data_IF_982774987009
#
_entry.id   IF_982774987009
#
_cell.length_a   1.000
_cell.length_b   1.000
_cell.length_c   1.000
_cell.angle_alpha   90.00
_cell.angle_beta   90.00
_cell.angle_gamma   90.00
#
_symmetry.space_group_name_H-M   'P 1'
#
loop_
_entity.id
_entity.type
_entity.pdbx_description
1 polymer ?
#
# COMPACT_ATOMS: atom_id res chain seq x y z
N UNK A 1 11.68 -14.44 -18.40
CA UNK A 1 12.06 -14.89 -19.69
C UNK A 1 11.42 -14.22 -20.45
N UNK A 2 10.14 -13.50 -19.92
CA UNK A 2 9.04 -12.42 -20.78
C UNK A 2 8.76 -11.17 -21.11
N UNK A 3 10.44 -10.48 -20.59
CA UNK A 3 11.05 -9.35 -20.44
C UNK A 3 10.03 -8.68 -19.25
N UNK A 4 9.55 -8.91 -18.44
CA UNK A 4 9.31 -8.25 -16.84
C UNK A 4 10.50 -8.35 -16.17
N UNK A 5 10.94 -6.88 -15.07
CA UNK A 5 11.41 -5.99 -14.07
C UNK A 5 11.60 -7.51 -13.40
N UNK A 6 12.23 -8.10 -12.56
CA UNK A 6 12.76 -8.93 -11.77
C UNK A 6 13.35 -8.21 -10.78
N UNK A 7 12.57 -8.16 -9.34
CA UNK A 7 13.98 -7.58 -7.90
C UNK A 7 13.70 -9.10 -7.10
N UNK A 8 15.31 -9.25 -6.82
CA UNK A 8 15.77 -10.45 -6.01
C UNK A 8 15.49 -9.87 -4.58
N UNK A 9 14.71 -10.29 -3.73
CA UNK A 9 14.68 -9.70 -2.72
C UNK A 9 15.24 -11.01 -1.35
N UNK A 10 15.83 -11.51 -1.50
CA UNK A 10 16.64 -13.20 -0.81
C UNK A 10 17.18 -14.24 -1.86
N UNK A 11 18.24 -14.62 -1.24
CA UNK A 11 19.22 -15.40 -1.31
C UNK A 11 18.54 -16.69 -2.30
N UNK A 12 17.41 -17.10 -1.50
CA UNK A 12 16.69 -18.65 -2.04
C UNK A 12 16.26 -18.30 -3.33
N UNK A 13 15.78 -16.99 -3.72
CA UNK A 13 15.30 -16.39 -4.90
C UNK A 13 16.52 -16.38 -6.19
N UNK A 14 17.27 -16.23 -5.67
CA UNK A 14 19.18 -15.99 -6.73
C UNK A 14 19.48 -17.09 -6.78
N UNK A 15 19.78 -17.70 -5.64
CA UNK A 15 19.75 -19.61 -6.24
C UNK A 15 19.21 -19.98 -7.45
N UNK A 16 17.81 -19.52 -7.55
CA UNK A 16 16.58 -20.25 -8.42
C UNK A 16 16.91 -19.33 -9.47
N UNK A 17 16.77 -17.92 -9.64
CA UNK A 17 17.42 -17.73 -11.13
C UNK A 17 19.05 -18.14 -11.33
N UNK A 18 19.75 -18.45 -10.79
CA UNK A 18 21.02 -18.57 -11.14
C UNK A 18 20.52 -20.39 -11.68
N UNK A 19 20.10 -21.55 -11.05
CA UNK A 19 19.91 -22.54 -11.85
C UNK A 19 18.80 -22.07 -13.28
N UNK A 20 17.69 -21.12 -13.28
CA UNK A 20 17.02 -21.08 -14.24
C UNK A 20 18.09 -20.45 -15.61
N UNK A 21 18.72 -19.76 -15.22
CA UNK A 21 20.24 -18.82 -16.20
C UNK A 21 20.90 -20.25 -16.95
N UNK A 22 21.12 -21.28 -15.66
CA UNK A 22 22.27 -22.33 -16.19
C UNK A 22 21.10 -23.42 -17.21
N UNK A 23 19.81 -23.47 -16.84
CA UNK A 23 19.21 -24.06 -17.94
C UNK A 23 18.48 -23.58 -19.27
N UNK A 24 18.63 -22.28 -19.56
CA UNK A 24 18.17 -21.64 -20.29
C UNK A 24 19.55 -20.67 -20.88
N UNK A 25 21.05 -21.10 -21.20
CA UNK A 25 22.04 -20.61 -21.42
C UNK A 25 22.17 -19.33 -22.48
N UNK A 26 21.35 -20.02 -23.83
CA UNK A 26 20.89 -19.04 -24.45
C UNK A 26 19.97 -17.70 -24.46
N UNK A 27 19.32 -17.39 -23.28
CA UNK A 27 18.35 -16.59 -22.91
C UNK A 27 19.15 -15.44 -21.75
N UNK A 28 19.32 -14.03 -22.21
CA UNK A 28 19.53 -13.18 -20.69
C UNK A 28 18.61 -12.82 -20.29
N UNK A 29 19.10 -12.28 -18.97
CA UNK A 29 17.90 -12.45 -18.19
C UNK A 29 18.75 -10.76 -17.44
N UNK A 30 17.26 -9.78 -17.45
CA UNK A 30 18.19 -8.81 -16.48
C UNK A 30 17.38 -8.57 -14.87
N UNK A 31 17.92 -8.42 -13.98
CA UNK A 31 17.37 -8.37 -12.37
C UNK A 31 17.62 -7.48 -11.69
N UNK A 32 17.04 -7.05 -10.82
CA UNK A 32 17.59 -6.03 -10.03
C UNK A 32 17.84 -7.09 -8.34
N UNK A 33 18.33 -5.89 -7.47
CA UNK A 33 18.52 -6.41 -5.74
C UNK A 33 17.21 -5.64 -4.96
N UNK A 34 16.73 -5.78 -4.39
CA UNK A 34 16.26 -5.35 -3.12
C UNK A 34 17.09 -5.55 -2.33
N UNK A 35 17.42 -3.95 -1.82
CA UNK A 35 18.43 -3.66 -0.86
C UNK A 35 18.36 -3.50 0.67
N UNK A 36 18.89 -3.69 1.56
CA UNK A 36 18.34 -3.35 2.83
C UNK A 36 19.31 -2.25 3.28
N UNK A 37 19.07 -1.23 4.06
CA UNK A 37 19.98 -0.51 4.78
C UNK A 37 19.40 0.35 5.78
N UNK A 38 19.90 0.73 6.83
CA UNK A 38 19.49 1.86 7.65
C UNK A 38 19.24 3.33 7.26
N UNK A 39 18.19 3.50 7.58
CA UNK A 39 17.80 4.88 6.98
C UNK A 39 17.71 5.72 8.70
N UNK A 40 18.10 5.46 9.61
CA UNK A 40 18.12 6.23 10.61
C UNK A 40 16.95 6.53 11.45
N UNK A 41 15.91 5.76 11.06
CA UNK A 41 14.64 6.35 11.93
C UNK A 41 14.18 4.99 12.96
N UNK A 42 15.41 4.04 13.14
CA UNK A 42 14.77 3.14 14.20
C UNK A 42 13.88 2.04 13.43
N UNK A 43 13.29 2.01 12.18
CA UNK A 43 12.40 0.77 11.65
C UNK A 43 13.32 -0.28 10.88
N UNK A 44 13.94 -1.07 11.25
CA UNK A 44 14.10 -2.70 10.83
C UNK A 44 13.18 -3.34 9.44
N UNK A 45 13.31 -3.44 8.37
CA UNK A 45 12.63 -3.99 7.40
C UNK A 45 13.18 -5.45 7.27
N UNK A 46 12.45 -6.52 7.33
CA UNK A 46 12.56 -8.20 6.77
C UNK A 46 12.36 -7.65 5.86
N UNK A 47 12.87 -7.62 4.82
CA UNK A 47 12.59 -7.30 3.30
C UNK A 47 14.08 -7.04 2.79
N UNK A 48 14.68 -8.00 1.41
CA UNK A 48 15.68 -6.79 1.07
C UNK A 48 17.26 -8.37 1.48
N UNK A 49 18.25 -7.54 0.57
CA UNK A 49 19.23 -8.13 0.54
C UNK A 49 20.08 -6.88 1.91
N UNK A 50 20.74 -7.55 2.95
CA UNK A 50 21.47 -6.78 3.68
C UNK A 50 23.07 -6.02 2.75
N UNK A 51 22.83 -4.75 2.39
CA UNK A 51 23.51 -4.02 1.62
C UNK A 51 25.21 -4.35 2.83
N UNK A 52 25.17 -4.64 3.77
CA UNK A 52 26.29 -4.48 4.35
C UNK A 52 27.17 -6.55 4.97
N UNK A 53 26.00 -6.93 4.63
CA UNK A 53 26.29 -8.64 4.58
C UNK A 53 27.55 -8.74 3.62
N UNK A 54 28.33 -10.46 3.78
CA UNK A 54 28.85 -10.84 3.26
C UNK A 54 27.64 -11.93 2.28
N UNK A 55 27.51 -12.02 2.11
CA UNK A 55 25.71 -12.85 1.16
C UNK A 55 25.92 -11.55 0.14
N UNK A 56 25.17 -10.38 0.31
CA UNK A 56 24.96 -9.46 -0.76
C UNK A 56 26.13 -9.31 -1.65
N UNK A 57 27.56 -9.08 -1.16
CA UNK A 57 28.82 -8.92 -1.74
C UNK A 57 29.07 -10.77 -2.85
N UNK A 58 28.94 -11.83 -2.12
CA UNK A 58 28.58 -12.73 -2.75
C UNK A 58 27.67 -12.84 -3.90
N UNK A 59 26.63 -12.45 -3.85
CA UNK A 59 25.30 -12.41 -4.95
C UNK A 59 25.68 -11.06 -6.35
N UNK A 60 26.83 -10.24 -5.65
CA UNK A 60 27.36 -9.47 -6.89
C UNK A 60 28.25 -9.67 -7.38
N UNK A 61 29.45 -10.67 -6.54
CA UNK A 61 30.28 -11.61 -7.48
C UNK A 61 30.00 -12.75 -7.95
N UNK A 62 28.62 -13.23 -7.90
CA UNK A 62 28.13 -14.37 -8.48
C UNK A 62 27.57 -13.80 -10.13
N UNK A 63 26.47 -12.27 -9.79
CA UNK A 63 26.22 -12.19 -11.02
C UNK A 63 27.18 -11.43 -11.99
N UNK A 64 28.45 -10.96 -11.70
CA UNK A 64 29.57 -10.66 -12.45
C UNK A 64 29.80 -11.96 -13.28
N UNK A 65 30.01 -13.19 -12.82
CA UNK A 65 30.38 -14.40 -13.66
C UNK A 65 29.63 -15.43 -13.86
N UNK A 66 28.45 -15.00 -14.48
CA UNK A 66 27.25 -15.28 -15.29
C UNK A 66 27.10 -14.80 -16.07
N UNK A 67 27.16 -15.11 -17.28
CA UNK A 67 27.27 -14.78 -18.77
C UNK A 67 26.01 -14.19 -19.42
N UNK A 68 24.83 -14.63 -18.50
CA UNK A 68 23.28 -14.49 -18.75
C UNK A 68 22.62 -14.01 -17.98
N UNK A 69 23.23 -13.58 -16.81
CA UNK A 69 22.82 -12.47 -15.82
C UNK A 69 23.58 -11.12 -15.49
N UNK A 70 22.48 -10.21 -15.97
CA UNK A 70 22.84 -8.71 -16.18
C UNK A 70 22.05 -8.00 -14.73
N UNK A 71 23.23 -7.53 -13.82
CA UNK A 71 22.05 -6.34 -12.76
C UNK A 71 21.67 -5.49 -13.48
N UNK A 72 20.48 -5.12 -13.47
CA UNK A 72 19.84 -3.69 -14.14
C UNK A 72 19.37 -3.00 -13.42
N UNK A 73 19.42 -3.20 -11.87
CA UNK A 73 18.72 -2.44 -10.81
C UNK A 73 18.77 -2.57 -9.98
N UNK A 74 18.65 -1.46 -8.68
CA UNK A 74 18.53 -1.70 -7.48
C UNK A 74 16.93 -1.08 -6.67
N UNK A 75 16.35 -1.83 -6.33
CA UNK A 75 15.36 -1.44 -5.53
C UNK A 75 15.70 -1.39 -4.21
N UNK A 76 15.04 -0.34 -3.16
CA UNK A 76 14.70 -0.33 -1.95
C UNK A 76 13.62 -0.10 -1.54
N UNK A 77 12.70 -0.35 -0.52
CA UNK A 77 11.21 -0.07 -0.03
C UNK A 77 11.81 -0.19 1.34
N UNK A 78 10.75 0.58 2.50
CA UNK A 78 10.20 0.76 3.73
C UNK A 78 9.28 1.60 3.87
N UNK A 79 8.43 0.97 4.33
CA UNK A 79 7.38 1.57 5.28
C UNK A 79 7.36 2.35 6.03
N UNK A 80 6.60 2.90 6.34
CA UNK A 80 6.50 4.75 7.64
C UNK A 80 7.42 5.17 7.71
N UNK A 81 8.13 5.26 6.87
CA UNK A 81 9.66 6.21 6.41
C UNK A 81 9.34 7.26 5.53
N UNK A 82 7.96 8.34 5.62
CA UNK A 82 7.85 8.98 4.74
C UNK A 82 8.56 10.60 4.74
N UNK A 83 9.09 10.69 5.82
CA UNK A 83 9.47 12.11 6.43
C UNK A 83 10.44 12.32 4.93
N UNK A 84 10.86 13.32 5.06
CA UNK A 84 12.00 13.91 3.88
C UNK A 84 13.64 13.32 4.22
N UNK A 85 13.97 13.68 5.28
CA UNK A 85 15.09 13.03 5.78
C UNK A 85 15.05 12.13 5.65
N UNK A 86 14.42 10.89 6.18
CA UNK A 86 14.09 9.39 5.57
C UNK A 86 14.22 9.23 4.12
N UNK A 87 13.83 10.01 3.13
CA UNK A 87 13.66 10.01 1.64
C UNK A 87 15.02 10.15 1.35
N UNK A 88 15.77 11.21 1.92
CA UNK A 88 17.10 11.68 1.53
C UNK A 88 17.96 10.50 1.77
N UNK A 89 18.17 9.93 3.26
CA UNK A 89 18.79 8.74 3.16
C UNK A 89 18.73 7.96 2.69
N UNK A 90 17.35 7.78 2.17
CA UNK A 90 17.07 6.30 1.20
C UNK A 90 18.24 6.55 0.09
N UNK A 91 17.74 8.29 -0.97
CA UNK A 91 18.61 7.95 -2.17
C UNK A 91 20.04 8.28 -1.57
N UNK A 92 20.45 8.79 -0.83
CA UNK A 92 21.85 8.91 -0.65
C UNK A 92 22.62 7.27 -0.15
N UNK A 93 21.99 6.57 0.56
CA UNK A 93 22.20 4.86 0.83
C UNK A 93 22.34 4.43 -0.48
N UNK A 94 21.51 4.32 -1.45
CA UNK A 94 21.28 3.71 -2.98
C UNK A 94 22.43 3.98 -3.79
N UNK A 95 23.10 5.77 -4.09
CA UNK A 95 23.83 6.11 -4.48
C UNK A 95 25.09 5.19 -4.19
N UNK A 96 25.58 5.77 -2.56
CA UNK A 96 26.52 4.96 -1.91
C UNK A 96 26.99 3.34 -1.92
N UNK A 97 25.61 2.54 -2.30
CA UNK A 97 25.61 1.55 -2.89
C UNK A 97 26.60 1.42 -4.29
N UNK A 98 25.99 2.39 -5.23
CA UNK A 98 26.14 2.20 -6.79
C UNK A 98 27.79 2.58 -6.57
N UNK A 99 28.61 3.59 -6.04
CA UNK A 99 29.64 3.79 -5.79
C UNK A 99 30.04 3.25 -5.34
N UNK A 100 30.13 2.38 -4.15
CA UNK A 100 30.91 1.67 -3.35
C UNK A 100 31.35 0.05 -4.36
N UNK A 101 30.63 -0.05 -4.90
CA UNK A 101 30.05 -1.44 -5.58
C UNK A 101 30.50 -1.01 -7.18
N UNK A 102 30.50 0.18 -7.57
CA UNK A 102 31.12 -0.05 -9.21
C UNK A 102 29.98 -0.05 -9.69
N UNK A 103 28.56 -0.31 -9.46
CA UNK A 103 28.09 -0.58 -10.41
C UNK A 103 27.19 0.77 -11.58
N UNK A 104 28.04 0.37 -12.04
CA UNK A 104 28.30 1.73 -13.69
C UNK A 104 26.67 1.45 -14.55
N UNK A 105 26.51 0.41 -14.51
CA UNK A 105 25.91 -0.13 -15.91
C UNK A 105 23.90 -0.63 -15.29
N UNK A 106 23.72 0.21 -14.02
CA UNK A 106 22.38 0.13 -13.49
C UNK A 106 21.24 1.14 -14.57
N UNK A 107 19.98 0.24 -15.17
CA UNK A 107 19.23 0.68 -15.94
C UNK A 107 18.19 1.63 -15.05
N UNK A 108 18.13 1.87 -13.96
CA UNK A 108 17.26 1.79 -13.20
C UNK A 108 17.48 1.70 -11.18
N UNK A 109 17.03 2.88 -11.01
CA UNK A 109 17.19 2.86 -9.26
C UNK A 109 15.58 3.10 -9.04
N UNK A 110 15.09 2.08 -8.42
CA UNK A 110 13.99 2.23 -7.39
C UNK A 110 13.54 2.53 -6.08
N UNK A 111 12.78 3.41 -5.84
CA UNK A 111 13.10 3.70 -4.68
C UNK A 111 12.06 3.39 -3.51
N UNK A 112 11.33 2.56 -4.34
CA UNK A 112 9.43 2.18 -3.69
C UNK A 112 8.71 3.16 -3.38
N UNK A 113 7.43 3.16 -2.30
CA UNK A 113 6.93 3.84 -2.03
C UNK A 113 7.23 4.46 -0.26
N UNK A 114 5.86 4.87 0.27
CA UNK A 114 6.11 5.47 1.46
C UNK A 114 6.23 6.88 1.30
N UNK A 115 5.73 7.76 0.71
CA UNK A 115 5.04 9.18 0.01
C UNK A 115 4.21 9.80 1.36
N UNK A 116 3.99 10.57 1.50
CA UNK A 116 2.76 11.40 1.68
C UNK A 116 1.95 11.39 0.81
N UNK A 117 0.26 12.06 0.71
CA UNK A 117 -0.40 11.97 -0.79
C UNK A 117 -0.95 12.87 -0.19
N UNK A 118 -1.68 13.29 -1.19
CA UNK A 118 -3.05 14.51 -0.89
C UNK A 118 -4.26 13.44 -0.06
N UNK A 119 -4.56 14.26 0.73
CA UNK A 119 -5.88 13.61 1.49
C UNK A 119 -6.98 15.38 1.39
N UNK A 120 -8.20 14.60 2.66
CA UNK A 120 -9.10 15.69 2.91
C UNK A 120 -8.54 16.35 4.21
N UNK A 121 -8.50 17.22 3.93
CA UNK A 121 -8.19 18.57 5.24
C UNK A 121 -7.64 17.88 6.77
N UNK A 122 -9.09 17.42 6.69
CA UNK A 122 -9.44 16.98 8.20
C UNK A 122 -8.49 15.55 8.98
N UNK A 123 -8.03 14.97 7.65
CA UNK A 123 -7.36 13.41 7.64
C UNK A 123 -6.17 14.01 7.04
N UNK A 124 -5.67 14.88 6.54
CA UNK A 124 -4.11 15.77 6.52
C UNK A 124 -3.73 16.12 7.54
N UNK A 125 -4.80 16.97 8.53
CA UNK A 125 -3.63 17.54 9.61
C UNK A 125 -3.53 16.71 10.63
N UNK A 126 -4.11 15.45 10.81
CA UNK A 126 -3.64 14.70 11.76
C UNK A 126 -2.73 14.07 11.80
N UNK A 127 -1.60 14.22 10.68
CA UNK A 127 -0.34 14.11 9.95
C UNK A 127 0.66 15.17 10.30
N UNK A 128 -0.16 16.13 10.57
CA UNK A 128 0.71 17.37 10.81
C UNK A 128 1.31 18.28 8.83
N UNK A 129 2.25 18.55 9.46
CA UNK A 129 3.24 19.26 8.57
C UNK A 129 3.48 18.02 7.45
N UNK A 130 2.91 17.89 6.31
CA UNK A 130 3.81 16.74 5.49
C UNK A 130 4.22 17.27 4.39
N UNK A 131 5.26 16.37 3.93
CA UNK A 131 5.95 17.05 2.28
C UNK A 131 5.01 16.55 1.52
N UNK A 132 5.25 17.46 0.13
CA UNK A 132 4.22 17.64 -0.71
C UNK A 132 5.19 16.57 -1.50
N UNK A 133 4.43 16.12 -2.99
CA UNK A 133 5.67 15.15 -4.00
C UNK A 133 6.52 16.54 -4.88
N UNK A 134 6.39 17.59 -4.68
CA UNK A 134 7.38 18.39 -5.07
C UNK A 134 8.66 18.82 -4.14
N UNK A 135 8.08 18.40 -2.83
CA UNK A 135 9.39 18.62 -1.85
C UNK A 135 10.24 17.13 -1.88
N UNK A 136 9.92 15.86 -2.21
CA UNK A 136 10.49 14.82 -2.53
C UNK A 136 11.47 14.59 -3.66
N UNK A 137 10.49 14.90 -4.78
CA UNK A 137 11.25 15.14 -5.68
C UNK A 137 12.31 16.61 -6.13
N UNK A 138 12.17 17.26 -5.42
CA UNK A 138 13.42 18.09 -4.91
C UNK A 138 14.42 17.30 -4.83
N UNK A 139 14.53 16.61 -3.40
CA UNK A 139 15.43 16.09 -2.90
C UNK A 139 16.21 14.79 -3.68
N UNK A 140 14.99 13.98 -3.97
CA UNK A 140 15.20 12.71 -5.05
C UNK A 140 15.75 12.99 -5.94
N UNK A 141 15.21 13.65 -7.34
CA UNK A 141 16.04 14.80 -8.08
C UNK A 141 17.15 15.40 -8.20
N UNK A 142 17.32 16.22 -7.12
CA UNK A 142 18.20 16.58 -7.07
C UNK A 142 19.71 15.63 -6.60
N UNK A 143 19.30 14.71 -5.51
CA UNK A 143 20.41 13.52 -5.20
C UNK A 143 21.40 13.08 -6.55
N UNK A 144 19.92 12.24 -7.60
CA UNK A 144 20.53 11.76 -8.35
C UNK A 144 20.72 12.57 -9.76
N UNK A 145 20.68 13.43 -9.98
CA UNK A 145 21.12 14.67 -10.57
C UNK A 145 22.58 15.11 -10.47
N UNK A 146 22.92 15.31 -9.23
CA UNK A 146 24.48 15.43 -8.85
C UNK A 146 24.94 14.28 -8.83
N UNK A 147 24.83 13.51 -8.59
CA UNK A 147 25.77 12.06 -8.99
C UNK A 147 26.05 11.54 -10.30
N UNK A 148 25.16 12.07 -10.98
CA UNK A 148 25.05 11.45 -12.49
C UNK A 148 25.39 12.49 -13.09
N UNK A 149 25.36 13.55 -12.55
CA UNK A 149 26.09 14.79 -13.75
C UNK A 149 27.52 14.71 -14.64
N UNK A 150 28.35 13.98 -14.36
CA UNK A 150 29.26 13.74 -14.64
C UNK A 150 29.61 12.25 -15.30
N UNK A 151 28.12 11.08 -14.93
CA UNK A 151 28.32 10.22 -15.46
C UNK A 151 28.06 9.76 -16.56
N UNK A 152 28.61 9.07 -17.58
CA UNK A 152 27.72 8.48 -18.65
C UNK A 152 26.63 8.15 -18.75
N UNK A 153 25.78 7.58 -17.81
CA UNK A 153 24.56 6.80 -17.25
C UNK A 153 23.52 7.43 -16.79
N UNK A 154 22.38 7.77 -16.95
CA UNK A 154 21.51 7.63 -16.16
C UNK A 154 20.49 7.32 -15.95
N UNK A 155 20.15 6.29 -15.07
CA UNK A 155 19.45 4.97 -14.42
C UNK A 155 17.80 6.05 -14.69
N UNK A 156 17.22 5.16 -14.90
CA UNK A 156 15.42 5.55 -14.69
C UNK A 156 14.90 5.48 -12.99
N UNK A 157 14.43 6.33 -13.00
CA UNK A 157 13.97 6.58 -11.17
C UNK A 157 12.71 6.16 -10.98
N UNK A 158 11.98 4.95 -10.67
CA UNK A 158 11.29 4.53 -9.96
C UNK A 158 10.97 4.84 -8.55
N UNK A 159 9.80 5.30 -8.67
CA UNK A 159 8.51 5.32 -7.66
C UNK A 159 7.75 4.40 -7.26
N UNK A 160 7.50 4.05 -6.29
CA UNK A 160 5.77 2.21 -6.60
C UNK A 160 4.67 3.27 -5.49
N UNK A 161 4.24 4.54 -5.69
CA UNK A 161 3.37 5.20 -5.23
C UNK A 161 1.70 4.48 -5.12
N UNK A 162 1.57 3.76 -3.68
CA UNK A 162 0.14 3.12 -3.62
C UNK A 162 -1.13 3.67 -3.07
N UNK A 163 -1.03 4.11 -1.34
CA UNK A 163 -2.41 4.93 -0.78
C UNK A 163 -2.21 6.34 -0.88
N UNK A 164 -0.33 6.57 -1.95
CA UNK A 164 -0.55 8.32 -2.13
C UNK A 164 -1.30 8.77 -2.96
N UNK A 165 -1.46 7.80 -3.91
CA UNK A 165 -2.39 8.09 -5.56
C UNK A 165 -3.69 7.93 -5.01
N UNK A 166 -4.10 6.62 -4.37
CA UNK A 166 -5.53 6.34 -4.75
C UNK A 166 -6.47 6.60 -2.68
N UNK A 167 -6.03 6.91 -1.72
CA UNK A 167 -6.65 6.82 -0.93
C UNK A 167 -8.00 7.90 -0.86
N UNK A 168 -7.46 9.28 -1.28
CA UNK A 168 -8.06 10.05 -1.61
C UNK A 168 -9.78 10.01 -2.37
N UNK A 169 -8.95 9.13 -3.66
CA UNK A 169 -10.41 8.94 -4.98
C UNK A 169 -11.25 8.10 -4.14
N UNK A 170 -11.35 7.38 -3.12
CA UNK A 170 -12.26 6.34 -2.85
C UNK A 170 -12.94 6.68 -1.59
N UNK A 171 -14.62 6.39 -2.05
CA UNK A 171 -15.41 6.49 -0.68
C UNK A 171 -15.96 5.26 -0.27
N UNK A 172 -16.63 4.93 0.80
CA UNK A 172 -17.44 4.09 1.43
C UNK A 172 -18.44 4.55 1.57
N UNK A 173 -20.28 3.71 1.05
CA UNK A 173 -21.25 4.54 1.36
C UNK A 173 -21.74 3.39 2.31
N UNK A 174 -21.94 3.79 3.86
CA UNK A 174 -22.87 2.51 4.26
C UNK A 174 -24.25 3.11 5.06
N UNK A 175 -24.98 2.86 5.66
CA UNK A 175 -26.19 2.71 6.15
C UNK A 175 -26.59 2.67 7.69
N UNK A 176 -26.89 3.40 8.55
CA UNK A 176 -27.25 3.18 9.84
C UNK A 176 -28.21 2.56 10.03
N UNK A 177 -28.16 0.83 10.51
CA UNK A 177 -29.17 0.28 10.47
C UNK A 177 -29.71 0.36 12.15
N UNK A 178 -28.92 0.28 12.79
CA UNK A 178 -29.76 0.43 14.62
C UNK A 178 -29.25 1.21 15.20
N UNK A 179 -29.18 1.87 16.24
CA UNK A 179 -28.78 2.90 17.52
C UNK A 179 -28.75 2.33 18.54
N UNK A 180 -28.03 2.06 19.45
CA UNK A 180 -28.37 1.22 20.90
C UNK A 180 -27.04 2.09 21.73
N UNK A 181 -27.89 1.83 22.82
CA UNK A 181 -26.75 2.31 24.17
C UNK A 181 -26.80 1.07 25.41
N UNK A 182 -25.03 1.14 25.23
CA UNK A 182 -24.91 0.16 26.30
C UNK A 182 -23.89 0.95 27.38
N UNK A 183 -24.71 0.40 28.36
CA UNK A 183 -23.84 0.97 29.61
C UNK A 183 -23.15 2.60 29.76
N UNK A 184 -24.41 3.33 28.81
CA UNK A 184 -24.13 4.59 28.77
C UNK A 184 -23.24 5.20 27.83
N UNK A 185 -23.39 4.11 26.56
CA UNK A 185 -21.97 4.05 25.52
C UNK A 185 -23.12 3.97 24.17
N UNK A 186 -23.13 5.03 23.39
CA UNK A 186 -23.54 4.67 22.35
C UNK A 186 -22.75 4.22 20.82
N UNK A 187 -23.79 3.19 19.99
CA UNK A 187 -23.49 2.84 19.02
C UNK A 187 -24.48 2.66 18.25
N UNK A 188 -23.61 3.19 16.80
CA UNK A 188 -24.26 2.93 15.30
C UNK A 188 -24.02 2.03 14.70
N UNK A 189 -24.82 0.70 14.58
CA UNK A 189 -24.87 0.03 13.37
C UNK A 189 -24.73 0.53 12.30
N UNK A 190 -23.96 -0.34 11.35
CA UNK A 190 -23.84 0.17 10.27
C UNK A 190 -24.06 -1.14 9.21
N UNK A 191 -24.49 -1.34 8.29
CA UNK A 191 -24.38 -2.22 6.75
C UNK A 191 -23.31 -2.64 6.44
N UNK A 192 -22.22 -1.89 6.85
CA UNK A 192 -20.27 -1.96 6.29
C UNK A 192 -19.45 -2.15 7.03
N UNK A 193 -18.55 -2.76 7.28
CA UNK A 193 -17.38 -3.23 8.29
C UNK A 193 -16.24 -2.42 8.05
N UNK A 194 -15.20 -2.22 9.04
CA UNK A 194 -13.69 -1.81 8.95
C UNK A 194 -13.10 -2.59 7.73
N UNK A 195 -13.51 -3.76 7.71
CA UNK A 195 -12.54 -3.99 6.37
C UNK A 195 -13.34 -3.50 5.25
N UNK A 196 -14.23 -3.19 4.84
CA UNK A 196 -14.24 -2.09 3.91
C UNK A 196 -13.68 -0.68 3.80
N UNK A 197 -13.32 -0.02 4.39
CA UNK A 197 -12.85 0.78 4.91
C UNK A 197 -10.95 0.94 4.99
N UNK A 198 -10.52 -0.18 5.62
CA UNK A 198 -9.08 -0.73 5.92
C UNK A 198 -8.10 -0.08 6.82
N UNK A 199 -7.38 -0.25 6.63
CA UNK A 199 -6.35 0.20 7.96
C UNK A 199 -6.13 1.40 8.69
N UNK A 200 -6.79 2.54 7.62
CA UNK A 200 -6.60 3.63 7.82
C UNK A 200 -7.46 4.26 9.23
N UNK A 201 -8.82 3.61 9.06
CA UNK A 201 -9.78 3.36 10.54
C UNK A 201 -9.12 3.46 11.85
N UNK A 202 -8.49 2.42 11.87
CA UNK A 202 -7.60 2.02 13.03
C UNK A 202 -6.45 2.77 13.64
N UNK A 203 -6.27 3.47 12.39
CA UNK A 203 -4.90 4.37 12.72
C UNK A 203 -5.07 5.87 12.96
N UNK A 204 -6.44 6.23 12.03
CA UNK A 204 -6.75 7.73 12.38
C UNK A 204 -8.16 7.89 12.05
N UNK A 205 -8.87 8.70 12.59
CA UNK A 205 -10.11 9.42 12.59
C UNK A 205 -10.57 9.74 10.75
N UNK A 206 -10.63 8.99 10.10
CA UNK A 206 -10.92 9.37 8.59
C UNK A 206 -12.61 10.41 8.56
N UNK A 207 -12.06 10.85 7.56
CA UNK A 207 -13.39 12.09 7.02
C UNK A 207 -14.77 11.02 7.18
N UNK A 208 -15.40 11.31 7.68
CA UNK A 208 -16.85 10.99 7.66
C UNK A 208 -17.99 11.93 7.34
N UNK A 209 -19.42 11.94 6.29
CA UNK A 209 -20.48 12.80 5.76
C UNK A 209 -21.48 12.00 6.35
N UNK A 210 -22.07 12.46 6.98
CA UNK A 210 -23.62 11.98 7.07
C UNK A 210 -24.38 12.55 6.55
N UNK A 211 -25.00 12.07 5.93
CA UNK A 211 -26.50 12.45 4.97
C UNK A 211 -27.64 11.47 5.80
N UNK A 212 -28.38 12.65 5.94
CA UNK A 212 -29.86 12.53 7.20
C UNK A 212 -30.76 12.08 5.96
N UNK A 213 -31.95 11.06 6.66
CA UNK A 213 -32.55 10.62 5.46
C UNK A 213 -34.20 11.56 6.21
N UNK A 214 -33.78 11.58 7.12
CA UNK A 214 -34.95 11.98 8.42
C UNK A 214 -34.48 13.06 9.43
N UNK A 215 -35.22 13.70 10.21
CA UNK A 215 -35.24 14.26 11.75
C UNK A 215 -34.14 13.36 12.27
N UNK A 216 -33.25 13.29 12.93
CA UNK A 216 -33.04 12.78 13.88
C UNK A 216 -32.62 13.22 15.50
N UNK A 217 -31.82 12.53 16.53
CA UNK A 217 -31.64 13.02 17.67
C UNK A 217 -30.16 13.70 17.78
N UNK A 218 -29.80 14.35 18.57
CA UNK A 218 -28.70 14.29 18.91
C UNK A 218 -27.71 13.79 20.06
N UNK A 219 -26.76 12.51 19.25
CA UNK A 219 -26.25 12.33 20.21
C UNK A 219 -25.03 12.60 20.55
N UNK A 220 -24.04 12.41 22.12
CA UNK A 220 -22.72 12.71 22.26
C UNK A 220 -21.63 11.15 22.16
N UNK A 221 -20.82 11.41 21.50
CA UNK A 221 -19.75 10.43 21.70
C UNK A 221 -20.71 8.81 21.04
N UNK A 222 -20.65 8.77 19.96
CA UNK A 222 -21.34 7.48 18.95
C UNK A 222 -20.24 6.92 19.07
N UNK A 223 -19.47 5.68 18.77
CA UNK A 223 -19.33 4.91 17.84
C UNK A 223 -19.70 4.10 17.02
N UNK A 224 -19.74 4.42 15.91
CA UNK A 224 -20.31 3.69 14.37
C UNK A 224 -19.27 2.41 14.59
N UNK A 225 -20.36 1.42 14.53
CA UNK A 225 -19.27 -0.35 14.19
C UNK A 225 -20.11 -0.85 13.28
N UNK A 226 -18.73 -1.73 12.70
CA UNK A 226 -19.70 -2.42 11.85
C UNK A 226 -20.63 -3.68 11.93
N UNK A 227 -20.99 -4.84 11.00
CA UNK A 227 -21.63 -5.99 11.30
C UNK A 227 -20.97 -7.16 11.81
N UNK A 228 -19.76 -7.00 11.45
CA UNK A 228 -18.75 -8.14 12.39
C UNK A 228 -19.14 -8.53 13.67
N UNK A 229 -18.33 -9.49 14.06
CA UNK A 229 -18.58 -10.09 15.20
C UNK A 229 -17.44 -10.24 15.85
N UNK A 230 -16.19 -8.82 15.38
CA UNK A 230 -15.08 -8.45 16.08
C UNK A 230 -15.48 -7.36 16.78
N UNK A 231 -14.59 -7.46 18.07
CA UNK A 231 -15.11 -5.91 18.86
C UNK A 231 -14.61 -4.89 18.11
N UNK A 232 -13.13 -5.34 17.14
CA UNK A 232 -12.36 -4.33 16.96
C UNK A 232 -12.95 -3.61 15.54
N UNK A 233 -14.14 -4.00 15.40
CA UNK A 233 -14.73 -3.41 13.94
C UNK A 233 -15.76 -2.12 14.40
N UNK A 234 -14.77 -1.55 14.95
CA UNK A 234 -15.01 0.19 14.79
C UNK A 234 -14.44 1.09 13.58
N UNK A 235 -15.52 1.92 12.76
CA UNK A 235 -15.50 2.42 12.17
C UNK A 235 -14.53 3.80 12.11
N UNK A 236 -15.42 4.67 13.19
CA UNK A 236 -15.16 5.84 13.19
C UNK A 236 -15.92 5.87 15.19
N UNK A 237 -14.81 7.13 16.22
CA UNK A 237 -15.37 7.04 17.18
C UNK A 237 -15.43 8.50 17.58
N UNK A 238 -16.41 7.97 18.48
CA UNK A 238 -16.56 9.79 19.24
C UNK A 238 -16.96 10.39 18.26
N UNK A 239 -18.11 10.50 17.78
CA UNK A 239 -19.27 11.21 17.13
C UNK A 239 -20.25 11.55 17.66
N UNK A 240 -20.06 13.20 17.69
CA UNK A 240 -21.27 13.77 18.16
C UNK A 240 -22.22 14.68 17.11
N UNK A 241 -23.47 14.69 17.12
CA UNK A 241 -24.52 15.62 16.04
C UNK A 241 -25.73 14.43 16.30
N UNK A 242 -26.61 14.96 15.37
CA UNK A 242 -27.67 14.66 14.83
C UNK A 242 -27.18 13.31 13.95
N UNK A 243 -28.48 12.21 14.27
CA UNK A 243 -28.37 11.20 13.98
C UNK A 243 -29.56 9.97 13.81
N UNK A 244 -29.58 9.54 13.01
CA UNK A 244 -31.40 8.35 12.55
C UNK A 244 -30.85 7.41 11.90
N UNK A 245 -31.92 6.86 12.35
CA UNK A 245 -31.43 5.14 11.77
C UNK A 245 -32.06 5.47 10.00
N UNK A 246 -31.11 4.68 9.17
CA UNK A 246 -31.05 4.83 8.08
C UNK A 246 -30.26 5.90 7.63
N UNK A 247 -29.82 6.42 8.26
CA UNK A 247 -29.07 7.95 7.59
C UNK A 247 -27.54 7.09 6.85
N UNK A 248 -27.50 7.63 5.41
CA UNK A 248 -26.42 7.41 4.63
C UNK A 248 -25.03 7.92 5.22
N UNK A 249 -23.83 6.96 5.26
CA UNK A 249 -23.05 7.38 6.08
C UNK A 249 -21.64 7.25 5.09
N UNK A 250 -20.70 8.00 4.74
CA UNK A 250 -19.96 8.18 3.78
C UNK A 250 -18.36 8.29 4.28
N UNK A 251 -18.07 7.62 4.26
CA UNK A 251 -16.72 7.48 4.97
C UNK A 251 -15.41 7.97 3.54
N UNK A 252 -14.78 8.67 3.77
CA UNK A 252 -13.61 9.05 2.63
C UNK A 252 -12.04 8.85 3.27
N UNK A 253 -11.44 8.81 1.50
CA UNK A 253 -10.11 8.48 2.05
C UNK A 253 -9.68 6.99 2.16
N UNK A 254 -10.62 6.13 1.93
CA UNK A 254 -10.67 4.74 1.65
C UNK A 254 -9.76 3.96 0.72
N UNK A 255 -8.89 4.72 0.08
CA UNK A 255 -8.47 4.07 -1.69
C UNK A 255 -7.50 2.78 -1.17
N UNK A 256 -6.84 2.95 -0.22
CA UNK A 256 -5.91 1.84 0.14
C UNK A 256 -5.86 0.94 0.97
N UNK A 257 -5.51 -0.57 0.96
CA UNK A 257 -6.11 -1.84 1.66
C UNK A 257 -6.99 -2.21 2.10
N UNK A 258 -8.07 -1.35 1.06
CA UNK A 258 -9.54 -1.94 1.31
C UNK A 258 -10.05 -2.97 0.17
N UNK A 259 -10.18 -2.51 -0.59
CA UNK A 259 -11.10 -3.80 -2.08
C UNK A 259 -10.26 -4.67 -1.87
N UNK A 260 -8.71 -4.78 -1.92
CA UNK A 260 -8.10 -5.92 -1.84
C UNK A 260 -7.94 -6.70 -0.80
N UNK A 261 -7.71 -6.43 0.34
CA UNK A 261 -7.70 -6.68 1.61
C UNK A 261 -8.88 -7.64 2.52
N UNK A 262 -10.08 -6.66 1.99
CA UNK A 262 -11.14 -7.24 2.34
C UNK A 262 -11.03 -8.78 2.20
N UNK A 263 -11.53 -9.44 3.51
CA UNK A 263 -11.82 -11.04 3.27
C UNK A 263 -13.38 -11.23 3.47
N UNK A 264 -14.22 -12.25 2.61
CA UNK A 264 -15.59 -12.21 2.33
C UNK A 264 -16.33 -12.90 3.99
N UNK A 265 -15.68 -12.12 5.24
CA UNK A 265 -16.56 -12.30 6.34
C UNK A 265 -17.29 -11.77 6.88
N UNK A 266 -18.81 -13.05 7.00
CA UNK A 266 -19.79 -12.58 7.47
C UNK A 266 -20.42 -12.14 5.84
N UNK A 267 -20.27 -11.15 5.33
CA UNK A 267 -20.92 -10.78 4.05
C UNK A 267 -19.98 -10.65 2.75
N UNK A 268 -20.81 -10.79 1.49
CA UNK A 268 -20.23 -10.93 0.15
C UNK A 268 -19.65 -9.00 0.44
N UNK A 269 -18.31 -9.34 -0.78
CA UNK A 269 -18.35 -8.11 -0.81
C UNK A 269 -18.67 -7.14 -1.58
N UNK A 270 -19.03 -5.52 -1.70
CA UNK A 270 -19.81 -4.82 -1.98
C UNK A 270 -19.18 -4.47 -3.62
N UNK A 271 -20.65 -3.55 -4.11
CA UNK A 271 -20.03 -3.66 -5.47
C UNK A 271 -19.47 -2.23 -5.43
N UNK A 272 -18.44 -2.03 -6.52
CA UNK A 272 -17.70 -0.63 -6.85
C UNK A 272 -18.02 0.11 -8.15
N UNK A 273 -18.35 1.26 -8.02
CA UNK A 273 -18.54 2.50 -8.66
C UNK A 273 -17.56 3.21 -9.02
N UNK A 274 -17.45 3.64 -10.51
CA UNK A 274 -16.60 5.02 -11.12
C UNK A 274 -18.03 6.30 -11.33
N UNK A 275 -17.54 7.21 -10.62
CA UNK A 275 -17.87 8.45 -11.02
C UNK A 275 -17.67 9.14 -12.09
N UNK A 276 -18.09 8.86 -13.51
CA UNK A 276 -17.65 9.74 -14.31
C UNK A 276 -18.80 10.59 -15.15
N UNK A 277 -18.68 11.80 -15.23
CA UNK A 277 -19.52 12.32 -16.14
C UNK A 277 -21.40 12.79 -15.34
N UNK A 278 -20.87 12.90 -14.03
CA UNK A 278 -22.42 12.85 -13.63
C UNK A 278 -22.84 11.43 -13.70
N UNK A 279 -22.50 10.20 -13.98
CA UNK A 279 -22.53 9.19 -13.98
C UNK A 279 -21.89 7.94 -12.99
N UNK A 280 -23.07 7.29 -12.22
CA UNK A 280 -22.31 5.98 -12.06
C UNK A 280 -22.02 4.85 -12.88
N UNK A 281 -20.55 4.11 -12.70
CA UNK A 281 -20.47 3.34 -13.86
C UNK A 281 -20.28 2.05 -13.13
N UNK A 282 -20.90 0.92 -13.04
CA UNK A 282 -20.41 0.22 -12.10
C UNK A 282 -19.38 -0.74 -12.71
N UNK A 283 -18.10 -0.76 -12.24
CA UNK A 283 -16.74 -1.32 -12.41
C UNK A 283 -16.70 -2.66 -12.03
N UNK A 284 -17.38 -3.32 -10.49
CA UNK A 284 -17.19 -4.21 -9.85
C UNK A 284 -18.71 -4.63 -8.97
N UNK A 285 -19.23 -5.76 -10.30
CA UNK A 285 -20.71 -6.24 -8.67
C UNK A 285 -20.62 -6.84 -7.58
N UNK A 286 -21.72 -6.63 -7.11
CA UNK A 286 -21.39 -7.32 -5.65
C UNK A 286 -20.90 -8.71 -5.75
N UNK A 287 -20.37 -9.07 -4.74
CA UNK A 287 -20.02 -10.73 -4.86
C UNK A 287 -21.11 -11.63 -4.12
N UNK A 288 -21.78 -12.69 -4.65
CA UNK A 288 -22.54 -13.33 -4.53
C UNK A 288 -21.69 -14.68 -3.53
N UNK A 289 -22.92 -15.21 -2.89
CA UNK A 289 -22.02 -16.72 -1.81
C UNK A 289 -21.57 -17.30 -2.94
N UNK A 290 -21.82 -17.65 -4.49
CA UNK A 290 -21.63 -18.49 -5.36
C UNK A 290 -20.24 -18.36 -5.61
N UNK A 291 -19.76 -16.82 -5.88
CA UNK A 291 -18.52 -16.12 -5.96
C UNK A 291 -17.49 -16.81 -4.60
N UNK A 292 -17.90 -16.97 -3.87
CA UNK A 292 -17.24 -16.83 -2.37
C UNK A 292 -17.09 -18.34 -2.85
N UNK A 293 -18.03 -19.56 -2.89
CA UNK A 293 -17.95 -20.59 -2.80
C UNK A 293 -17.36 -21.52 -3.96
N UNK A 294 -17.47 -20.97 -5.41
CA UNK A 294 -16.63 -21.18 -6.15
C UNK A 294 -15.51 -22.17 -6.06
N UNK A 295 -14.31 -22.09 -5.18
CA UNK A 295 -13.23 -22.62 -5.32
C UNK A 295 -13.37 -24.29 -4.43
N UNK A 296 -14.94 -24.45 -3.71
CA UNK A 296 -14.85 -25.54 -2.62
C UNK A 296 -15.55 -26.06 -3.78
N UNK A 297 -15.15 -27.92 -3.10
CA UNK A 297 -15.59 -28.85 -3.75
C UNK A 297 -15.98 -29.21 -2.99
N UNK A 298 -17.16 -29.64 -3.06
CA UNK A 298 -18.61 -30.23 -2.44
C UNK A 298 -18.85 -31.65 -3.07
N UNK A 299 -18.19 -32.45 -2.29
CA UNK A 299 -18.79 -34.17 -2.72
C UNK A 299 -20.25 -34.53 -2.16
N UNK A 300 -20.89 -34.74 -3.69
CA UNK A 300 -22.21 -35.24 -3.15
C UNK A 300 -22.30 -36.56 -2.57
N UNK A 301 -22.07 -36.61 -1.71
CA UNK A 301 -22.25 -38.12 -0.84
C UNK A 301 -23.70 -38.63 -1.63
N UNK A 302 -23.93 -39.48 -2.53
CA UNK A 302 -25.07 -40.29 -2.79
C UNK A 302 -25.79 -40.83 -1.29
N UNK A 303 -26.63 -39.90 -0.60
CA UNK A 303 -27.53 -41.18 0.47
C UNK A 303 -28.44 -41.94 -0.19
#
# INVERSE_FOLDING_TARGET
LNGGLLNIDNIREFKKICEIAKQNPNKYMKVGLRVNFDVGNGLLSRFGLDSNSTEFVDVLNTIRNIENIELSGLHFHISRARDLESWKKRVIGMLSLVEKYKLDNLQYIDLGSGMYGRLDSELQEQFGNTPTYRDYAEIVAGEMSRFYANKGMKPILFTEPGTTIVSKYFHVFMKVLDIKSIRGKYFALLDGSFHNVGEICGLKKVPMRIKHICEGIDYQNVNFVGYTCLEQDVIYSGYSGELSIGDEVEVCNVGGYSIVDKPPFIHPDIPAYMQKDNQLICNKREQTLDDIFAPYIFEMTES
#
